data_IF_754970001014
#
_entry.id   IF_754970001014
#
_cell.length_a   1.000
_cell.length_b   1.000
_cell.length_c   1.000
_cell.angle_alpha   90.00
_cell.angle_beta   90.00
_cell.angle_gamma   90.00
#
_symmetry.space_group_name_H-M   'P 1'
#
loop_
_entity.id
_entity.type
_entity.pdbx_description
1 polymer ?
#
# COMPACT_ATOMS: atom_id res chain seq x y z
N UNK A 1 -2.68 -12.85 -4.02
CA UNK A 1 -3.20 -12.56 -5.55
C UNK A 1 -2.02 -11.78 -6.16
N UNK A 2 -1.46 -12.68 -6.94
CA UNK A 2 -0.33 -12.17 -7.85
C UNK A 2 -1.21 -11.26 -8.90
N UNK A 3 -0.20 -10.38 -9.10
CA UNK A 3 -0.80 -9.42 -10.38
C UNK A 3 -1.27 -9.83 -12.17
N UNK A 4 -0.69 -11.10 -12.43
CA UNK A 4 -1.25 -11.68 -13.43
C UNK A 4 -2.78 -12.33 -13.22
N UNK A 5 -3.17 -12.88 -11.38
CA UNK A 5 -4.18 -13.38 -11.68
C UNK A 5 -5.07 -12.13 -11.05
N UNK A 6 -5.25 -11.65 -11.10
CA UNK A 6 -5.59 -10.26 -11.06
C UNK A 6 -6.05 -9.50 -11.83
N UNK A 7 -5.18 -9.41 -13.14
CA UNK A 7 -5.58 -9.30 -14.45
C UNK A 7 -6.71 -10.78 -15.20
N UNK A 8 -6.21 -11.55 -14.73
CA UNK A 8 -7.18 -12.82 -15.50
C UNK A 8 -8.67 -12.54 -14.41
N UNK A 9 -8.67 -12.06 -13.43
CA UNK A 9 -9.95 -11.92 -12.88
C UNK A 9 -11.04 -10.78 -13.25
N UNK A 10 -10.00 -9.63 -13.62
CA UNK A 10 -10.89 -8.24 -14.05
C UNK A 10 -10.79 -8.17 -15.34
N UNK A 11 -9.74 -8.47 -16.09
CA UNK A 11 -9.47 -8.41 -17.40
C UNK A 11 -10.24 -9.80 -18.59
N UNK A 12 -10.66 -10.73 -17.67
CA UNK A 12 -10.07 -12.01 -18.64
C UNK A 12 -9.10 -12.40 -19.22
N UNK A 13 -7.91 -11.67 -18.99
CA UNK A 13 -5.94 -12.33 -19.53
C UNK A 13 -5.72 -13.26 -18.56
N UNK A 14 -4.98 -13.92 -19.59
CA UNK A 14 -4.02 -14.99 -19.21
C UNK A 14 -3.01 -14.46 -19.78
N UNK A 15 -2.17 -14.34 -18.56
CA UNK A 15 -0.25 -13.82 -18.96
C UNK A 15 0.74 -14.61 -17.61
N UNK A 16 2.04 -14.52 -17.89
CA UNK A 16 3.08 -14.84 -17.17
C UNK A 16 3.86 -14.29 -17.01
N UNK A 17 3.64 -12.70 -17.40
CA UNK A 17 4.58 -11.37 -16.56
C UNK A 17 3.61 -10.24 -16.60
N UNK A 18 4.11 -9.66 -15.59
CA UNK A 18 3.52 -8.35 -15.54
C UNK A 18 2.94 -7.24 -16.93
N UNK A 19 4.49 -7.87 -17.35
CA UNK A 19 4.69 -6.89 -18.98
C UNK A 19 4.10 -7.48 -20.12
N UNK A 20 3.56 -8.47 -20.24
CA UNK A 20 2.56 -9.30 -21.36
C UNK A 20 0.94 -9.10 -20.54
N UNK A 21 0.73 -9.21 -19.61
CA UNK A 21 -0.37 -8.52 -18.94
C UNK A 21 -1.43 -7.71 -19.39
N UNK A 22 0.22 -6.73 -18.93
CA UNK A 22 -0.11 -4.93 -19.41
C UNK A 22 -0.41 -4.71 -20.71
N UNK A 23 0.04 -5.36 -21.69
CA UNK A 23 0.26 -5.02 -23.13
C UNK A 23 -0.86 -6.00 -23.56
N UNK A 24 -1.36 -7.16 -23.19
CA UNK A 24 -2.51 -7.11 -23.86
C UNK A 24 -3.74 -6.63 -23.36
N UNK A 25 -4.20 -5.58 -22.03
CA UNK A 25 -5.12 -4.69 -22.05
C UNK A 25 -5.36 -3.97 -22.84
N UNK A 26 -6.62 -4.14 -24.01
CA UNK A 26 -7.22 -3.49 -24.41
C UNK A 26 -7.37 -2.04 -24.28
N UNK A 27 -8.19 -1.72 -23.03
CA UNK A 27 -8.68 -0.68 -22.41
C UNK A 27 -7.19 0.23 -22.03
N UNK A 28 -6.04 -0.42 -21.77
CA UNK A 28 -4.84 0.52 -21.48
C UNK A 28 -4.09 1.04 -22.96
N UNK A 29 -4.51 0.56 -24.26
CA UNK A 29 -3.84 1.03 -25.53
C UNK A 29 -3.86 2.62 -25.46
N UNK A 30 -4.25 3.36 -25.30
CA UNK A 30 -4.19 4.78 -25.34
C UNK A 30 -3.72 5.51 -24.00
N UNK A 31 -3.50 4.85 -23.22
CA UNK A 31 -3.36 5.50 -21.95
C UNK A 31 -1.65 5.92 -22.06
N UNK A 32 -1.09 7.20 -22.17
CA UNK A 32 -0.15 7.77 -22.08
C UNK A 32 0.45 8.33 -21.30
N UNK A 33 1.94 8.19 -20.77
CA UNK A 33 2.62 8.74 -20.33
C UNK A 33 2.81 10.60 -19.84
N UNK A 34 2.63 10.82 -18.75
CA UNK A 34 2.48 12.86 -18.17
C UNK A 34 3.85 13.35 -19.01
N UNK A 35 3.40 14.34 -19.14
CA UNK A 35 4.67 14.89 -20.14
C UNK A 35 5.30 15.87 -19.33
N UNK A 36 5.08 15.80 -17.85
CA UNK A 36 5.90 16.55 -16.90
C UNK A 36 5.94 15.33 -15.83
N UNK A 37 7.84 15.78 -15.60
CA UNK A 37 8.11 14.71 -14.45
C UNK A 37 7.37 14.52 -13.17
N UNK A 38 6.99 15.21 -12.19
CA UNK A 38 6.17 15.57 -11.08
C UNK A 38 5.09 15.30 -11.60
N UNK A 39 4.01 14.33 -11.15
CA UNK A 39 2.94 14.65 -11.37
C UNK A 39 2.03 13.76 -9.79
N UNK A 40 1.12 13.26 -10.03
CA UNK A 40 0.50 12.53 -8.73
C UNK A 40 0.70 11.42 -8.57
N UNK A 41 1.54 10.71 -9.85
CA UNK A 41 2.32 9.34 -9.52
C UNK A 41 3.59 9.44 -8.59
N UNK A 42 3.97 10.32 -8.05
CA UNK A 42 4.71 10.51 -7.12
C UNK A 42 4.00 10.97 -6.29
N UNK A 43 3.74 12.27 -5.96
CA UNK A 43 2.99 13.35 -5.04
C UNK A 43 1.70 12.58 -4.32
N UNK A 44 1.13 11.73 -4.97
CA UNK A 44 -0.35 10.83 -4.42
C UNK A 44 0.17 9.65 -3.73
N UNK A 45 1.32 8.70 -4.98
CA UNK A 45 1.48 7.45 -4.78
C UNK A 45 2.09 7.19 -4.11
N UNK A 46 3.17 8.01 -3.50
CA UNK A 46 5.07 7.36 -3.00
C UNK A 46 4.40 8.19 -1.37
N UNK A 47 3.93 9.05 -1.66
CA UNK A 47 3.28 9.58 0.08
C UNK A 47 2.31 8.69 0.78
N UNK A 48 0.78 7.68 0.07
CA UNK A 48 0.20 7.66 0.17
C UNK A 48 -0.28 6.09 0.40
N UNK A 49 0.76 5.64 -0.62
CA UNK A 49 0.79 3.92 -1.18
C UNK A 49 2.14 3.47 -0.33
N UNK A 50 3.37 4.11 -1.17
CA UNK A 50 4.46 2.92 -0.45
C UNK A 50 5.05 3.38 0.84
N UNK A 51 5.37 4.82 1.15
CA UNK A 51 5.44 5.10 2.83
C UNK A 51 4.38 4.19 3.67
N UNK A 52 3.66 4.28 3.54
CA UNK A 52 2.81 3.74 4.89
C UNK A 52 3.11 1.85 4.27
N UNK A 53 3.56 1.44 3.39
CA UNK A 53 3.61 -0.05 3.59
C UNK A 53 5.20 -0.59 3.61
N UNK A 54 5.89 0.49 3.61
CA UNK A 54 7.41 0.93 3.95
C UNK A 54 7.46 0.63 5.30
N UNK A 55 6.40 1.59 6.37
CA UNK A 55 6.20 2.24 7.62
C UNK A 55 6.15 1.12 8.33
N UNK A 56 5.16 0.25 7.67
CA UNK A 56 4.34 -0.72 8.50
C UNK A 56 5.30 -2.18 8.59
N UNK A 57 6.02 -1.85 7.24
CA UNK A 57 7.11 -2.93 7.15
C UNK A 57 8.39 -2.74 8.57
N UNK A 58 8.71 -1.79 8.34
CA UNK A 58 9.80 -1.26 9.50
C UNK A 58 8.83 -1.67 11.09
N UNK A 59 7.61 -1.16 10.90
CA UNK A 59 7.31 -1.47 12.72
C UNK A 59 7.23 -3.02 13.09
N UNK A 60 7.18 -3.85 11.70
CA UNK A 60 6.91 -5.13 12.01
C UNK A 60 8.19 -6.07 11.41
N UNK A 61 9.24 -5.31 11.37
CA UNK A 61 10.75 -5.88 11.20
C UNK A 61 10.72 -6.93 10.05
N UNK A 62 10.37 -6.15 9.00
CA UNK A 62 9.84 -6.77 7.68
C UNK A 62 10.79 -5.83 6.18
N UNK A 63 11.58 -6.34 6.11
CA UNK A 63 12.73 -5.64 5.11
C UNK A 63 12.08 -5.08 3.74
N UNK A 64 11.41 -4.17 3.54
CA UNK A 64 11.15 -3.68 1.87
C UNK A 64 12.08 -3.38 1.24
N UNK A 65 13.20 -3.12 0.84
CA UNK A 65 14.34 -2.81 0.22
C UNK A 65 14.19 -2.22 -1.13
N UNK A 66 13.44 -3.29 -1.94
CA UNK A 66 12.62 -2.00 -3.32
C UNK A 66 12.21 -1.23 -2.88
N UNK A 67 11.04 -1.12 -2.54
CA UNK A 67 9.90 -0.37 -1.99
C UNK A 67 10.61 0.99 -1.39
N UNK A 68 11.61 0.80 -0.37
CA UNK A 68 12.28 2.06 -0.12
C UNK A 68 13.34 2.89 -1.05
N UNK A 69 13.97 2.11 -1.95
CA UNK A 69 14.31 2.15 -3.16
C UNK A 69 13.69 3.65 -3.80
N UNK A 70 12.44 2.91 -3.96
CA UNK A 70 11.34 4.10 -4.94
C UNK A 70 11.28 5.21 -4.36
N UNK A 71 10.87 5.02 -3.04
CA UNK A 71 10.48 6.18 -1.91
C UNK A 71 11.40 6.90 -2.34
N UNK A 72 13.04 6.50 -2.04
CA UNK A 72 14.51 7.64 -2.03
C UNK A 72 14.25 7.87 -3.24
N UNK A 73 14.68 7.67 -4.28
CA UNK A 73 14.48 8.28 -5.78
C UNK A 73 13.54 8.93 -6.12
N UNK A 74 12.13 8.80 -5.83
CA UNK A 74 11.27 9.54 -5.50
C UNK A 74 11.30 10.90 -4.96
N UNK A 75 11.88 10.73 -3.26
CA UNK A 75 12.38 12.17 -2.74
C UNK A 75 13.29 12.43 -3.50
N UNK A 76 14.19 12.23 -3.73
CA UNK A 76 15.29 12.68 -4.53
C UNK A 76 14.52 13.92 -5.51
N UNK A 77 13.86 13.31 -6.86
CA UNK A 77 12.94 13.54 -7.93
C UNK A 77 12.38 14.92 -7.39
N UNK A 78 11.53 14.40 -6.83
CA UNK A 78 10.57 15.82 -6.05
C UNK A 78 10.88 16.35 -4.74
N UNK A 79 12.34 16.48 -4.56
CA UNK A 79 12.88 17.47 -3.84
C UNK A 79 11.92 17.40 -2.03
N UNK A 80 10.84 16.49 -1.85
CA UNK A 80 10.07 15.77 -0.36
C UNK A 80 10.51 14.87 -0.09
N UNK A 81 10.66 15.24 1.57
CA UNK A 81 11.04 13.84 2.12
C UNK A 81 9.82 12.72 2.18
N UNK A 82 9.33 12.38 1.13
CA UNK A 82 8.04 11.22 1.31
C UNK A 82 8.22 10.47 3.00
N UNK A 83 9.35 9.77 3.03
CA UNK A 83 9.71 8.46 4.56
C UNK A 83 9.07 9.65 5.71
N UNK A 84 9.28 11.01 5.61
CA UNK A 84 8.93 12.19 6.80
C UNK A 84 7.13 12.74 6.62
N UNK A 85 7.54 12.57 5.66
CA UNK A 85 5.93 13.63 5.55
C UNK A 85 4.58 12.57 5.03
N UNK A 86 5.14 11.76 4.48
CA UNK A 86 3.70 10.38 4.13
C UNK A 86 3.07 10.20 5.27
N UNK A 87 2.26 9.01 4.79
CA UNK A 87 1.29 8.18 5.95
C UNK A 87 2.05 7.43 6.21
N UNK A 88 3.51 7.72 7.21
CA UNK A 88 3.84 6.06 8.15
C UNK A 88 3.33 6.59 9.37
N UNK A 89 3.62 5.10 10.05
CA UNK A 89 2.45 4.96 11.07
C UNK A 89 2.48 5.66 12.04
N UNK A 90 3.67 6.38 12.37
CA UNK A 90 3.66 7.72 13.22
C UNK A 90 2.72 8.79 13.19
N UNK A 91 2.90 9.18 12.26
CA UNK A 91 1.89 10.22 11.24
C UNK A 91 0.43 9.85 11.02
N UNK A 92 0.33 8.34 10.98
CA UNK A 92 -1.32 8.28 11.14
C UNK A 92 -1.72 7.61 12.87
N UNK A 93 -0.79 7.72 13.68
CA UNK A 93 -0.99 7.46 15.27
C UNK A 93 -1.29 6.11 15.21
N UNK A 94 -1.16 5.28 14.10
CA UNK A 94 -1.59 3.69 14.03
C UNK A 94 -0.37 2.54 15.12
N UNK A 95 0.54 2.98 15.63
CA UNK A 95 1.62 2.30 16.59
C UNK A 95 0.53 1.49 17.27
N UNK A 96 -0.03 2.45 18.09
CA UNK A 96 -0.73 1.49 19.60
C UNK A 96 -1.92 0.84 19.18
N UNK A 97 -2.28 0.77 18.13
CA UNK A 97 -3.82 0.33 17.50
C UNK A 97 -3.16 -0.66 16.94
N UNK A 98 -2.02 -0.91 16.19
CA UNK A 98 -1.55 -2.64 15.47
C UNK A 98 -1.27 -3.07 17.43
N UNK A 99 -0.27 -2.60 17.50
CA UNK A 99 0.02 -3.32 19.01
C UNK A 99 -0.99 -4.11 19.77
N UNK A 100 -1.91 -3.05 20.23
CA UNK A 100 -2.98 -4.07 20.67
C UNK A 100 -3.14 -4.96 19.87
N UNK A 101 -3.91 -4.50 19.06
CA UNK A 101 -4.43 -6.08 17.71
C UNK A 101 -3.70 -7.23 17.95
N UNK A 102 -2.00 -7.15 17.55
CA UNK A 102 -0.92 -8.42 17.62
C UNK A 102 -1.09 -9.55 18.72
N UNK A 103 -1.46 -8.24 20.16
CA UNK A 103 -1.25 -8.75 21.11
C UNK A 103 -2.63 -9.61 21.75
N UNK A 104 -3.65 -9.24 20.66
CA UNK A 104 -5.33 -9.76 20.96
C UNK A 104 -5.87 -8.88 22.19
N UNK A 105 -5.22 -8.22 22.53
CA UNK A 105 -6.34 -7.33 23.70
C UNK A 105 -7.50 -6.69 22.99
N UNK A 106 -8.11 -6.47 22.07
CA UNK A 106 -8.91 -6.29 21.46
C UNK A 106 -10.22 -7.21 21.33
N UNK A 107 -9.48 -8.45 21.15
CA UNK A 107 -10.19 -9.46 20.91
C UNK A 107 -11.31 -9.73 22.50
N UNK A 108 -10.97 -9.44 23.45
CA UNK A 108 -11.52 -9.69 24.60
C UNK A 108 -12.34 -8.40 24.85
N UNK A 109 -12.40 -7.15 24.27
CA UNK A 109 -13.12 -6.98 24.16
C UNK A 109 -14.70 -6.84 23.16
N UNK A 110 -14.27 -7.15 21.63
CA UNK A 110 -15.32 -7.40 21.04
C UNK A 110 -16.11 -8.74 21.72
N UNK A 111 -15.18 -9.74 22.24
CA UNK A 111 -16.21 -10.95 22.73
C UNK A 111 -17.40 -10.41 24.00
N UNK A 112 -16.80 -9.49 24.82
CA UNK A 112 -17.48 -8.78 25.92
C UNK A 112 -18.83 -8.06 25.25
N UNK A 113 -18.57 -7.55 23.86
CA UNK A 113 -19.81 -6.58 23.47
C UNK A 113 -20.48 -7.41 22.68
N UNK A 114 -20.39 -8.56 22.57
CA UNK A 114 -21.13 -9.53 21.60
C UNK A 114 -21.73 -10.16 22.48
N UNK A 115 -21.67 -10.77 23.83
CA UNK A 115 -22.25 -10.99 24.98
C UNK A 115 -23.52 -10.31 25.62
N UNK A 116 -22.66 -9.40 25.73
CA UNK A 116 -23.70 -7.99 26.65
C UNK A 116 -25.22 -8.01 25.22
N UNK A 117 -24.76 -7.71 24.13
CA UNK A 117 -25.82 -7.50 23.06
C UNK A 117 -26.63 -9.07 23.30
N UNK A 118 -26.49 -9.98 23.88
CA UNK A 118 -27.54 -11.55 23.66
C UNK A 118 -27.84 -11.03 24.74
N UNK A 119 -28.08 -10.41 25.94
CA UNK A 119 -28.97 -10.81 27.18
C UNK A 119 -30.17 -9.76 27.60
N UNK A 120 -30.77 -9.55 26.52
CA UNK A 120 -31.89 -8.32 26.32
C UNK A 120 -33.20 -9.08 25.46
#
# INVERSE_FOLDING_TARGET
IYFCEWVEKSYGIKANSIYKAIQKIKAYKNIVAPKELITRYFTEDVPTGLVPMASLGEFLEISTPIIDSIINLSSILCGIDFKKEGRNIMNLKLANYITKQMKGEDMFEIQKRSKSQIST
#
